data_IF_021153286241
#
_entry.id   IF_021153286241
#
_cell.length_a   1.000
_cell.length_b   1.000
_cell.length_c   1.000
_cell.angle_alpha   90.00
_cell.angle_beta   90.00
_cell.angle_gamma   90.00
#
_symmetry.space_group_name_H-M   'P 1'
#
loop_
_entity.id
_entity.type
_entity.pdbx_description
1 polymer ?
#
# COMPACT_ATOMS: atom_id res chain seq x y z
N UNK A 1 5.24 -16.74 20.49
CA UNK A 1 5.70 -16.59 21.38
C UNK A 1 4.81 -18.16 22.21
N UNK A 2 5.60 -18.83 22.76
CA UNK A 2 4.79 -20.45 23.36
C UNK A 2 4.93 -20.42 24.60
N UNK A 3 3.70 -19.56 25.37
CA UNK A 3 3.42 -19.63 26.98
C UNK A 3 3.11 -21.41 26.68
N UNK A 4 3.97 -21.47 27.04
CA UNK A 4 4.15 -23.36 27.14
C UNK A 4 5.03 -23.64 28.22
N UNK A 5 4.68 -24.91 29.40
CA UNK A 5 5.69 -25.34 30.63
C UNK A 5 6.24 -26.04 29.61
N UNK A 6 7.90 -25.78 29.80
CA UNK A 6 8.74 -26.39 29.08
C UNK A 6 9.32 -27.64 29.82
N UNK A 7 9.12 -28.88 29.44
CA UNK A 7 9.70 -30.12 30.32
C UNK A 7 10.52 -30.88 29.32
N UNK A 8 11.75 -31.36 29.92
CA UNK A 8 12.84 -31.87 29.05
C UNK A 8 13.64 -32.93 29.83
N UNK A 9 14.96 -33.57 29.23
CA UNK A 9 16.21 -33.55 30.02
C UNK A 9 16.61 -32.32 30.03
N UNK A 10 18.01 -32.20 31.15
CA UNK A 10 18.65 -31.43 31.45
C UNK A 10 19.88 -31.63 32.38
N UNK A 11 21.29 -31.49 32.15
CA UNK A 11 22.53 -31.58 32.95
C UNK A 11 22.88 -30.47 33.43
N UNK A 12 23.64 -30.22 34.68
CA UNK A 12 23.89 -29.01 35.09
C UNK A 12 25.21 -30.01 36.09
N UNK A 13 26.63 -29.38 36.08
CA UNK A 13 27.14 -29.84 37.27
C UNK A 13 27.27 -28.39 38.63
N UNK A 14 27.64 -29.07 39.56
CA UNK A 14 27.44 -28.30 40.74
C UNK A 14 28.44 -26.90 40.36
N UNK A 15 28.03 -25.94 41.00
CA UNK A 15 28.21 -24.27 41.02
C UNK A 15 28.54 -23.94 39.55
N UNK A 16 27.96 -24.44 38.55
CA UNK A 16 27.75 -23.94 37.19
C UNK A 16 26.35 -22.80 37.38
N UNK A 17 26.34 -22.16 36.48
CA UNK A 17 25.36 -20.99 36.03
C UNK A 17 24.48 -21.89 34.31
N UNK A 18 24.89 -22.80 33.69
CA UNK A 18 24.39 -23.29 32.54
C UNK A 18 23.79 -24.33 33.15
N UNK A 19 22.69 -24.48 32.91
CA UNK A 19 21.92 -25.73 32.35
C UNK A 19 21.81 -25.99 30.74
N UNK A 20 22.61 -27.19 30.92
CA UNK A 20 22.52 -28.00 29.80
C UNK A 20 21.38 -28.69 29.08
N UNK A 21 20.74 -28.31 27.93
CA UNK A 21 19.56 -29.03 27.71
C UNK A 21 19.45 -30.12 26.38
N UNK A 22 19.12 -31.27 26.78
CA UNK A 22 19.28 -32.84 26.15
C UNK A 22 18.44 -32.34 25.19
N UNK A 23 18.73 -32.70 23.41
CA UNK A 23 18.63 -32.20 22.59
C UNK A 23 16.92 -32.54 22.15
N UNK A 24 16.36 -31.69 21.74
CA UNK A 24 14.95 -31.62 21.20
C UNK A 24 14.20 -30.33 21.49
N UNK A 25 14.48 -29.61 22.92
CA UNK A 25 13.89 -28.46 23.07
C UNK A 25 14.32 -27.12 22.77
N UNK A 26 13.75 -25.92 21.93
CA UNK A 26 14.54 -24.57 22.27
C UNK A 26 13.68 -24.21 23.80
N UNK A 27 15.58 -23.72 24.32
CA UNK A 27 15.19 -22.51 25.57
C UNK A 27 14.81 -21.07 25.21
N UNK A 28 15.05 -20.93 24.02
CA UNK A 28 15.28 -19.56 23.39
C UNK A 28 14.10 -18.21 24.25
N UNK A 29 13.07 -19.51 24.74
CA UNK A 29 11.96 -18.59 25.01
C UNK A 29 11.79 -18.14 26.60
N UNK A 30 12.99 -18.97 27.33
CA UNK A 30 13.15 -18.74 28.45
C UNK A 30 13.81 -17.50 28.81
N UNK A 31 13.35 -16.68 29.96
CA UNK A 31 13.96 -15.29 30.60
C UNK A 31 13.65 -15.19 31.70
N UNK A 32 14.80 -13.85 32.08
CA UNK A 32 13.85 -13.60 33.20
C UNK A 32 12.38 -13.30 33.71
N UNK A 33 12.31 -13.83 34.80
CA UNK A 33 10.79 -14.14 35.47
C UNK A 33 10.34 -15.33 35.24
N UNK A 34 11.55 -16.36 35.35
CA UNK A 34 11.13 -17.93 34.99
C UNK A 34 11.73 -18.63 36.10
N UNK A 35 10.93 -19.87 36.46
CA UNK A 35 11.74 -20.59 37.44
C UNK A 35 12.03 -21.64 37.00
N UNK A 36 13.13 -22.46 36.95
CA UNK A 36 13.44 -23.94 36.33
C UNK A 36 13.53 -24.64 37.85
N UNK A 37 12.50 -26.08 38.01
CA UNK A 37 12.29 -27.31 38.58
C UNK A 37 13.27 -28.12 38.06
N UNK A 38 14.17 -28.62 38.89
CA UNK A 38 15.10 -29.93 38.95
C UNK A 38 15.56 -30.37 40.14
N UNK A 39 15.27 -31.83 39.98
CA UNK A 39 15.33 -32.48 41.52
C UNK A 39 14.69 -32.41 42.44
N UNK A 40 13.22 -31.23 42.14
CA UNK A 40 12.54 -30.87 43.04
C UNK A 40 12.70 -29.35 43.57
N UNK A 41 14.29 -29.13 43.35
CA UNK A 41 14.40 -27.46 43.75
C UNK A 41 14.10 -26.66 42.88
N UNK A 42 13.57 -25.49 42.58
CA UNK A 42 13.37 -24.49 41.75
C UNK A 42 14.57 -23.19 42.30
N UNK A 43 14.92 -22.63 40.78
CA UNK A 43 15.85 -21.38 40.69
C UNK A 43 15.26 -20.89 39.56
N UNK A 44 15.67 -19.42 39.92
CA UNK A 44 15.33 -18.60 39.04
C UNK A 44 16.53 -18.36 37.72
N UNK A 45 15.88 -18.02 36.50
CA UNK A 45 16.03 -18.51 35.05
C UNK A 45 16.56 -16.37 35.28
N UNK A 46 18.15 -16.31 34.23
CA UNK A 46 18.15 -14.90 33.62
C UNK A 46 17.92 -14.93 32.09
N UNK A 47 18.09 -15.93 31.41
CA UNK A 47 18.18 -16.43 29.71
C UNK A 47 18.04 -17.68 29.82
N UNK A 48 17.61 -17.86 28.53
CA UNK A 48 18.20 -18.69 27.31
C UNK A 48 17.86 -19.27 26.10
N UNK A 49 19.49 -20.21 25.56
CA UNK A 49 19.22 -19.99 24.21
C UNK A 49 19.04 -21.21 23.71
N UNK A 50 19.02 -21.70 22.71
CA UNK A 50 18.52 -22.97 21.61
C UNK A 50 19.00 -24.39 22.74
N UNK A 51 19.78 -24.27 23.33
CA UNK A 51 19.90 -25.67 24.07
C UNK A 51 20.68 -25.18 25.25
N UNK A 52 20.81 -23.84 26.08
CA UNK A 52 21.45 -23.75 27.69
C UNK A 52 20.23 -22.80 28.21
N UNK A 53 20.24 -23.05 29.26
CA UNK A 53 19.34 -21.95 30.67
C UNK A 53 20.64 -21.44 31.56
N UNK A 54 20.56 -20.20 31.73
CA UNK A 54 21.48 -19.40 32.41
C UNK A 54 20.46 -18.99 33.68
N UNK A 55 20.89 -19.64 34.81
CA UNK A 55 20.68 -19.36 36.19
C UNK A 55 20.82 -17.76 36.89
N UNK A 56 19.57 -17.38 37.25
CA UNK A 56 20.18 -16.17 38.35
C UNK A 56 21.69 -16.23 39.09
N UNK A 57 21.74 -17.28 39.76
CA UNK A 57 22.90 -18.15 40.78
C UNK A 57 23.24 -19.58 40.24
N UNK A 58 24.50 -19.42 40.61
CA UNK A 58 25.00 -20.67 41.03
C UNK A 58 24.73 -21.89 41.37
N UNK A 59 24.47 -23.11 41.28
CA UNK A 59 23.52 -24.34 41.04
C UNK A 59 24.18 -24.83 42.40
N UNK A 60 23.24 -24.77 43.26
CA UNK A 60 23.93 -25.31 44.89
C UNK A 60 23.43 -26.67 44.78
N UNK A 61 22.71 -27.56 44.37
CA UNK A 61 22.47 -28.80 44.78
C UNK A 61 23.46 -29.67 43.84
N UNK A 62 23.15 -30.84 43.93
CA UNK A 62 24.40 -31.90 43.57
C UNK A 62 24.19 -32.19 42.13
N UNK A 63 25.63 -32.47 41.21
CA UNK A 63 25.64 -32.51 39.69
C UNK A 63 24.36 -33.57 39.14
N UNK A 64 23.24 -32.87 38.26
CA UNK A 64 22.50 -33.48 37.62
C UNK A 64 22.94 -33.99 36.51
N UNK A 65 23.06 -35.04 35.71
CA UNK A 65 22.59 -35.28 34.19
C UNK A 65 21.00 -36.23 33.87
N UNK A 66 21.04 -36.04 32.74
CA UNK A 66 19.76 -35.84 32.78
C UNK A 66 18.66 -36.33 32.87
N UNK A 67 18.89 -35.17 34.13
CA UNK A 67 17.47 -35.17 35.22
C UNK A 67 16.11 -34.40 34.69
N UNK A 68 14.93 -34.65 35.38
CA UNK A 68 13.52 -34.16 34.50
C UNK A 68 13.97 -32.67 34.97
N UNK A 69 13.67 -31.55 34.02
CA UNK A 69 13.36 -30.27 34.39
C UNK A 69 11.78 -30.05 33.74
N UNK A 70 11.50 -29.04 34.85
CA UNK A 70 10.29 -28.13 33.96
C UNK A 70 10.30 -26.23 34.45
N UNK A 71 10.04 -25.85 33.50
CA UNK A 71 10.37 -24.08 33.49
C UNK A 71 8.61 -23.59 34.09
N UNK A 72 8.71 -23.01 34.84
CA UNK A 72 7.26 -22.16 34.93
C UNK A 72 7.93 -20.46 34.82
N UNK A 73 6.71 -19.93 34.20
CA UNK A 73 6.92 -18.80 34.68
C UNK A 73 6.14 -18.23 35.67
N UNK A 74 7.09 -17.12 36.68
CA UNK A 74 6.78 -16.38 38.34
C UNK A 74 5.48 -15.25 37.68
N UNK A 75 4.79 -15.37 38.82
CA UNK A 75 3.99 -14.13 38.52
C UNK A 75 4.17 -12.91 38.36
N UNK A 76 6.02 -12.67 38.60
CA UNK A 76 6.25 -11.37 37.31
C UNK A 76 6.42 -11.36 36.39
N UNK A 77 7.21 -12.54 35.86
CA UNK A 77 7.08 -13.16 34.46
C UNK A 77 5.92 -13.42 34.04
N UNK A 78 4.59 -13.63 34.37
CA UNK A 78 3.27 -13.76 33.73
C UNK A 78 3.19 -12.18 33.30
N UNK A 79 2.78 -11.19 34.55
CA UNK A 79 2.78 -9.84 34.18
C UNK A 79 3.61 -9.10 33.32
N UNK A 80 4.89 -9.20 32.82
CA UNK A 80 5.83 -9.02 31.63
C UNK A 80 5.12 -9.39 30.00
N UNK A 81 5.03 -10.66 30.36
CA UNK A 81 4.79 -10.96 29.18
C UNK A 81 3.24 -10.56 28.65
N UNK A 82 2.06 -10.51 30.20
CA UNK A 82 1.08 -10.19 29.55
C UNK A 82 1.03 -8.55 29.21
N UNK A 83 1.90 -7.62 29.42
CA UNK A 83 2.16 -6.51 29.03
C UNK A 83 2.67 -5.93 28.25
N UNK A 84 3.83 -7.23 27.56
CA UNK A 84 4.18 -7.10 26.57
C UNK A 84 3.23 -7.67 25.30
N UNK A 85 2.26 -8.35 25.78
CA UNK A 85 1.53 -8.73 24.64
C UNK A 85 -0.08 -7.85 23.73
N UNK A 86 -0.06 -7.68 24.82
CA UNK A 86 -0.82 -6.05 25.26
C UNK A 86 -0.27 -4.84 24.27
N UNK A 87 0.59 -5.15 24.55
CA UNK A 87 1.96 -3.51 24.09
C UNK A 87 1.67 -3.80 22.34
N UNK A 88 2.12 -5.18 21.98
CA UNK A 88 2.10 -5.84 20.59
C UNK A 88 0.37 -5.85 20.15
N UNK A 89 -0.38 -6.23 20.90
CA UNK A 89 -1.54 -6.21 20.42
C UNK A 89 -1.94 -4.72 20.16
N UNK A 90 -1.66 -4.08 20.84
CA UNK A 90 -1.78 -2.12 20.73
C UNK A 90 -1.09 -1.95 19.60
N UNK A 91 -0.24 -1.63 19.42
CA UNK A 91 1.00 -1.51 17.97
C UNK A 91 0.19 -2.21 16.66
N UNK A 92 -0.11 -3.13 17.04
CA UNK A 92 -0.86 -3.90 15.80
C UNK A 92 -2.47 -3.11 15.45
N UNK A 93 -3.43 -3.31 16.29
CA UNK A 93 -4.73 -2.20 16.17
C UNK A 93 -4.09 -0.88 15.36
N UNK A 94 -2.97 -0.43 15.98
CA UNK A 94 -2.79 1.33 15.62
C UNK A 94 -2.19 0.90 14.24
N UNK A 95 -1.24 -0.14 13.76
CA UNK A 95 -0.64 -0.07 12.03
C UNK A 95 -2.05 -0.30 11.50
N UNK A 96 -3.14 -1.02 11.79
CA UNK A 96 -4.43 -1.60 11.33
C UNK A 96 -5.38 -0.09 10.71
N UNK A 97 -5.28 0.95 11.26
CA UNK A 97 -5.93 1.79 11.74
C UNK A 97 -5.11 3.06 10.48
N UNK A 98 -3.75 3.01 11.08
CA UNK A 98 -3.14 3.59 9.94
C UNK A 98 -3.06 3.25 8.40
N UNK A 99 -3.21 1.80 8.47
CA UNK A 99 -3.49 1.07 6.90
C UNK A 99 -4.67 1.50 5.94
N UNK A 100 -5.50 1.58 7.21
CA UNK A 100 -7.24 2.15 6.86
C UNK A 100 -7.37 3.48 6.14
N UNK A 101 -6.44 4.72 6.96
CA UNK A 101 -6.06 5.96 6.75
C UNK A 101 -5.58 5.82 5.22
N UNK A 102 -4.46 5.18 5.20
CA UNK A 102 -4.11 5.68 3.24
C UNK A 102 -4.67 4.81 2.26
N UNK A 103 -5.60 3.66 2.65
CA UNK A 103 -5.88 3.33 1.85
C UNK A 103 -7.97 4.07 1.57
N UNK A 104 -8.66 4.76 2.95
CA UNK A 104 -9.50 5.24 2.99
C UNK A 104 -10.20 6.95 2.92
N UNK A 105 -8.94 7.27 2.83
CA UNK A 105 -8.74 8.57 3.12
C UNK A 105 -9.14 9.39 2.09
N UNK A 106 -10.04 10.64 1.94
CA UNK A 106 -9.83 11.52 0.64
C UNK A 106 -9.26 12.85 0.40
N UNK A 107 -8.27 13.09 2.12
CA UNK A 107 -7.61 13.86 1.99
C UNK A 107 -6.34 14.36 1.30
N UNK A 108 -6.45 15.13 0.89
CA UNK A 108 -5.01 15.35 -0.45
C UNK A 108 -3.64 14.54 0.48
N UNK A 109 -3.57 14.72 2.00
CA UNK A 109 -2.55 14.65 3.06
C UNK A 109 -2.88 13.76 4.09
N UNK A 110 -2.20 12.66 4.13
CA UNK A 110 -2.52 12.02 5.58
C UNK A 110 -1.05 11.70 6.45
N UNK A 111 -0.89 12.08 7.69
CA UNK A 111 0.04 12.06 8.71
C UNK A 111 0.17 10.48 9.74
N UNK A 112 1.28 9.41 9.09
CA UNK A 112 1.23 8.33 9.85
C UNK A 112 2.39 8.14 10.86
N UNK A 113 2.43 7.85 12.29
CA UNK A 113 3.73 7.60 12.79
C UNK A 113 4.52 6.64 12.64
N UNK A 114 5.82 6.23 12.31
CA UNK A 114 6.63 4.60 12.17
C UNK A 114 7.59 5.69 13.19
N UNK A 115 7.38 4.46 13.88
CA UNK A 115 8.49 4.37 14.64
C UNK A 115 9.20 5.69 15.51
N UNK A 116 7.99 6.03 15.92
CA UNK A 116 7.78 7.51 16.65
C UNK A 116 8.15 8.49 15.74
N UNK A 117 8.25 8.31 14.16
CA UNK A 117 8.84 9.82 13.36
C UNK A 117 7.28 9.77 12.98
N UNK A 118 6.91 10.88 12.67
CA UNK A 118 5.78 11.25 11.89
C UNK A 118 6.48 11.51 10.07
N UNK A 119 5.34 10.71 9.56
CA UNK A 119 5.67 10.72 7.94
C UNK A 119 3.80 10.65 7.17
N UNK A 120 4.16 12.01 6.03
CA UNK A 120 3.16 12.43 5.42
C UNK A 120 3.05 11.71 4.06
N UNK A 121 1.80 10.99 3.84
CA UNK A 121 1.78 10.23 2.64
C UNK A 121 0.32 11.06 1.98
N UNK A 122 0.30 10.73 0.92
CA UNK A 122 -1.00 10.79 -0.37
C UNK A 122 -1.65 9.42 -0.07
N UNK A 123 -2.86 9.40 0.45
CA UNK A 123 -4.29 8.66 0.42
C UNK A 123 -4.39 8.19 -1.14
N UNK A 124 -4.70 6.55 -0.70
CA UNK A 124 -5.21 6.23 -2.14
C UNK A 124 -6.43 6.66 -2.71
N UNK A 125 -7.48 7.00 -1.85
CA UNK A 125 -8.60 6.86 -2.10
C UNK A 125 -8.43 8.38 -2.46
N UNK A 126 -8.05 9.63 -2.42
CA UNK A 126 -7.80 10.88 -2.83
C UNK A 126 -7.49 10.86 -4.58
N UNK A 127 -5.98 9.88 -4.50
CA UNK A 127 -5.36 9.61 -5.62
C UNK A 127 -6.62 9.21 -7.09
N UNK A 128 -7.42 8.61 -6.50
CA UNK A 128 -8.17 7.34 -7.16
C UNK A 128 -9.37 8.57 -8.13
N UNK A 129 -9.66 9.63 -6.85
CA UNK A 129 -10.83 10.28 -7.37
C UNK A 129 -9.99 11.30 -8.10
N UNK A 130 -8.87 11.89 -7.67
CA UNK A 130 -8.95 12.65 -8.73
C UNK A 130 -7.82 12.46 -10.11
N UNK A 131 -7.47 10.98 -10.44
CA UNK A 131 -7.83 10.45 -11.48
C UNK A 131 -8.78 10.15 -12.31
N UNK A 132 -9.70 10.53 -11.57
CA UNK A 132 -11.21 10.34 -11.71
C UNK A 132 -11.83 11.67 -12.36
N UNK A 133 -11.66 12.44 -12.05
CA UNK A 133 -11.55 14.01 -12.58
C UNK A 133 -11.34 14.27 -13.55
N UNK A 134 -9.53 13.90 -13.73
CA UNK A 134 -9.24 14.27 -15.06
C UNK A 134 -9.52 13.51 -15.92
N UNK A 135 -9.99 12.18 -16.06
CA UNK A 135 -10.55 11.10 -17.20
C UNK A 135 -11.84 11.97 -17.63
N UNK A 136 -12.96 12.38 -16.37
CA UNK A 136 -14.11 13.01 -16.91
C UNK A 136 -13.83 14.11 -17.43
N UNK A 137 -12.84 15.28 -17.14
CA UNK A 137 -12.38 16.61 -17.95
C UNK A 137 -11.91 15.94 -19.54
N UNK A 138 -11.02 14.72 -19.53
CA UNK A 138 -10.54 14.00 -20.79
C UNK A 138 -11.59 14.40 -21.50
N UNK A 139 -12.95 13.40 -21.39
CA UNK A 139 -14.24 13.29 -22.13
C UNK A 139 -14.81 14.13 -22.54
N UNK A 140 -14.80 15.14 -21.78
CA UNK A 140 -16.00 16.40 -21.86
C UNK A 140 -14.56 17.12 -23.26
N UNK A 141 -14.09 17.67 -23.02
CA UNK A 141 -12.96 18.06 -24.32
C UNK A 141 -12.73 17.16 -25.00
N UNK A 142 -12.94 16.04 -25.56
CA UNK A 142 -13.42 15.09 -26.41
C UNK A 142 -14.42 15.18 -27.50
N UNK A 143 -15.43 14.66 -26.52
CA UNK A 143 -16.50 15.45 -26.91
C UNK A 143 -16.90 16.65 -27.64
N UNK A 144 -16.43 17.58 -27.46
CA UNK A 144 -16.04 19.06 -27.72
C UNK A 144 -15.22 19.32 -28.52
N UNK A 145 -14.34 18.73 -28.60
CA UNK A 145 -13.37 18.33 -30.45
C UNK A 145 -14.07 18.12 -31.48
N UNK A 146 -14.94 16.78 -30.93
CA UNK A 146 -15.77 16.14 -32.19
C UNK A 146 -17.04 17.07 -32.58
N UNK A 147 -17.78 17.81 -31.57
CA UNK A 147 -18.87 18.85 -32.15
C UNK A 147 -18.20 20.01 -33.09
N UNK A 148 -16.48 20.40 -32.28
CA UNK A 148 -16.20 21.21 -33.57
C UNK A 148 -15.79 20.82 -34.87
N UNK A 149 -15.00 19.76 -34.74
CA UNK A 149 -14.75 18.92 -36.25
C UNK A 149 -15.81 18.80 -37.31
N UNK A 150 -17.44 18.36 -36.52
CA UNK A 150 -18.33 18.53 -36.87
C UNK A 150 -19.07 19.96 -37.90
N UNK A 151 -19.02 20.48 -36.91
CA UNK A 151 -19.18 22.08 -37.46
C UNK A 151 -18.11 22.56 -38.55
N UNK A 152 -16.92 22.23 -38.13
CA UNK A 152 -15.46 22.35 -39.82
C UNK A 152 -16.08 21.78 -40.56
N UNK A 153 -16.67 20.70 -40.71
CA UNK A 153 -17.11 19.94 -42.22
C UNK A 153 -18.13 20.52 -42.71
N UNK A 154 -19.42 21.01 -41.80
CA UNK A 154 -20.66 21.63 -42.09
C UNK A 154 -20.30 22.83 -42.61
N UNK A 155 -19.36 23.81 -42.19
CA UNK A 155 -18.91 25.23 -42.85
C UNK A 155 -18.00 24.89 -44.40
N UNK A 156 -17.36 23.72 -44.32
CA UNK A 156 -16.51 23.33 -45.54
C UNK A 156 -17.51 23.58 -46.57
N UNK A 157 -18.40 22.12 -46.12
CA UNK A 157 -19.42 21.95 -47.14
C UNK A 157 -20.36 23.30 -47.98
N UNK A 158 -20.53 23.93 -46.78
CA UNK A 158 -21.31 25.35 -47.46
C UNK A 158 -20.19 26.33 -48.00
N UNK A 159 -18.79 26.37 -47.87
CA UNK A 159 -18.22 27.37 -48.83
C UNK A 159 -17.82 26.24 -49.76
N UNK A 160 -18.36 25.27 -49.80
CA UNK A 160 -17.96 24.17 -51.75
C UNK A 160 -19.10 25.08 -52.12
N UNK A 161 -20.69 25.23 -51.43
CA UNK A 161 -21.54 25.62 -52.52
C UNK A 161 -21.32 26.60 -52.80
N UNK A 162 -20.77 27.43 -51.95
CA UNK A 162 -21.02 28.84 -52.37
C UNK A 162 -19.89 29.36 -53.53
N UNK A 163 -18.85 28.63 -53.98
CA UNK A 163 -17.52 28.32 -54.91
C UNK A 163 -19.01 27.82 -56.69
N UNK A 164 -19.67 26.80 -56.14
CA UNK A 164 -20.30 26.21 -57.19
C UNK A 164 -21.81 27.33 -57.43
N UNK A 165 -21.90 27.97 -56.70
CA UNK A 165 -22.85 29.22 -57.05
C UNK A 165 -22.50 30.49 -57.67
N UNK A 166 -21.00 30.62 -56.87
CA UNK A 166 -20.48 31.94 -58.05
C UNK A 166 -20.22 31.40 -59.22
N UNK A 167 -19.50 30.25 -59.51
CA UNK A 167 -19.18 30.01 -60.97
C UNK A 167 -20.45 29.81 -61.45
N UNK A 168 -21.59 29.55 -61.31
CA UNK A 168 -22.80 29.50 -62.23
C UNK A 168 -23.23 30.93 -62.25
N UNK A 169 -23.03 31.82 -61.25
CA UNK A 169 -23.43 32.88 -61.83
C UNK A 169 -22.47 33.68 -62.84
N UNK A 170 -21.32 33.47 -62.53
CA UNK A 170 -20.71 34.13 -63.53
C UNK A 170 -20.58 33.25 -64.95
N UNK A 171 -20.79 32.13 -65.48
CA UNK A 171 -20.95 31.87 -66.40
C UNK A 171 -21.77 32.31 -67.05
N UNK A 172 -23.52 32.31 -65.99
CA UNK A 172 -24.49 33.08 -66.93
C UNK A 172 -23.97 34.67 -67.50
N UNK A 173 -23.25 35.50 -66.29
CA UNK A 173 -23.12 36.60 -66.97
C UNK A 173 -22.39 36.50 -68.28
N UNK A 174 -21.42 35.64 -68.33
CA UNK A 174 -20.91 35.84 -69.27
C UNK A 174 -21.17 35.53 -70.82
N UNK A 175 -22.62 34.60 -70.45
CA UNK A 175 -23.46 34.39 -71.59
C UNK A 175 -24.16 35.29 -71.88
N UNK A 176 -24.46 36.01 -70.71
CA UNK A 176 -25.13 37.76 -71.49
C UNK A 176 -24.43 38.63 -72.23
N UNK A 177 -23.24 38.73 -71.88
CA UNK A 177 -21.83 38.92 -72.27
C UNK A 177 -22.01 39.51 -73.92
N UNK A 178 -21.71 37.57 -73.86
CA UNK A 178 -21.67 37.12 -75.21
C UNK A 178 -22.76 37.55 -76.32
N UNK A 179 -23.43 37.13 -75.68
CA UNK A 179 -25.34 37.50 -76.48
C UNK A 179 -25.12 39.00 -76.56
N UNK A 180 -24.93 40.19 -76.08
CA UNK A 180 -25.70 41.39 -76.42
C UNK A 180 -23.97 41.79 -77.45
N UNK A 181 -22.99 41.41 -77.32
CA UNK A 181 -21.79 41.53 -78.32
C UNK A 181 -22.62 40.91 -79.65
N UNK A 182 -22.99 39.93 -79.62
CA UNK A 182 -23.49 39.04 -80.77
C UNK A 182 -24.49 40.20 -81.34
N UNK A 183 -25.29 40.19 -80.91
CA UNK A 183 -26.65 40.99 -81.15
C UNK A 183 -26.32 43.04 -81.28
N UNK A 184 -25.37 42.97 -80.83
CA UNK A 184 -24.83 44.23 -81.35
C UNK A 184 -23.37 44.42 -82.89
N UNK A 185 -23.18 43.04 -82.87
CA UNK A 185 -22.28 42.75 -83.95
C UNK A 185 -23.39 43.12 -85.21
N UNK A 186 -24.58 42.18 -84.94
CA UNK A 186 -25.54 42.03 -86.27
C UNK A 186 -26.23 43.13 -86.67
N UNK A 187 -26.80 44.36 -85.50
CA UNK A 187 -27.10 45.35 -85.48
C UNK A 187 -26.42 46.23 -86.34
N UNK A 188 -25.19 45.94 -86.91
CA UNK A 188 -24.24 46.44 -87.27
C UNK A 188 -24.58 46.39 -88.85
N UNK A 189 -24.69 44.60 -89.60
CA UNK A 189 -24.44 44.54 -90.60
C UNK A 189 -26.03 45.01 -91.00
N UNK A 190 -26.99 45.56 -90.51
CA UNK A 190 -28.33 45.82 -90.65
C UNK A 190 -28.30 47.55 -91.15
N UNK A 191 -27.45 48.16 -90.41
CA UNK A 191 -27.23 49.91 -90.40
C UNK A 191 -26.65 50.41 -91.77
#
# INVERSE_FOLDING_TARGET
>A
MSIGLLTGLATIAQGEKQITIVASLSAAYVGSGTLILIAGEAVEVVSGTSNTITLRDNWQGDSQTNTRFTVINTREGIRDVIGTAKQVSENYVNLLSDHNLLLSSDSPEVTIEINGTPKTFVPVAYLTNKVGDLVNGATTALDTFDALSSDVDTLSGGVTALQETTTTIDNTLQGYVDSTSTDATKAKEYA
#
